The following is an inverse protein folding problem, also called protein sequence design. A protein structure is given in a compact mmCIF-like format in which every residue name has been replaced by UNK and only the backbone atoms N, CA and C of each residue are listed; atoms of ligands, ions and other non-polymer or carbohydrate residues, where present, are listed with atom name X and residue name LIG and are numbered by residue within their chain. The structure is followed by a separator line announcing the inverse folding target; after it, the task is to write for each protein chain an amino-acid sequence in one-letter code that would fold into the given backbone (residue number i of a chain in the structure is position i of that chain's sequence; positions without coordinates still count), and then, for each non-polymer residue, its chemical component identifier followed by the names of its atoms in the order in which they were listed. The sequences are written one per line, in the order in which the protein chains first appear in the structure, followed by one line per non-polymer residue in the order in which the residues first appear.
data_IF_567731779477
#
_entry.id   IF_567731779477
#
_cell.length_a   1.000
_cell.length_b   1.000
_cell.length_c   1.000
_cell.angle_alpha   90.00
_cell.angle_beta   90.00
_cell.angle_gamma   90.00
#
_symmetry.space_group_name_H-M   'P 1'
#
loop_
_entity.id
_entity.type
_entity.pdbx_description
1 polymer ?
#
# COMPACT_ATOMS: atom_id res chain seq x y z
N UNK A 1 25.72 -3.49 -17.73
CA UNK A 1 25.58 -3.19 -16.44
C UNK A 1 24.14 -3.06 -15.80
N UNK A 2 23.42 -4.01 -15.04
CA UNK A 2 22.03 -3.68 -14.78
C UNK A 2 21.87 -2.18 -14.14
N UNK A 3 21.00 -1.35 -14.10
CA UNK A 3 20.93 0.24 -13.78
C UNK A 3 20.12 -0.05 -12.57
N UNK A 4 19.60 -1.28 -12.40
CA UNK A 4 18.99 -1.09 -11.22
C UNK A 4 18.90 -2.93 -10.36
N UNK A 5 18.46 -3.22 -9.67
CA UNK A 5 18.37 -4.65 -8.83
C UNK A 5 17.08 -5.31 -8.95
N UNK A 6 16.16 -4.64 -9.53
CA UNK A 6 14.72 -4.74 -9.77
C UNK A 6 14.30 -4.94 -10.97
N UNK A 7 13.52 -5.59 -12.10
CA UNK A 7 13.25 -5.45 -14.00
C UNK A 7 12.03 -4.40 -13.80
N UNK A 8 11.02 -4.16 -13.23
CA UNK A 8 9.75 -3.65 -13.73
C UNK A 8 9.83 -2.20 -12.67
N UNK A 9 10.07 -1.89 -11.29
CA UNK A 9 10.24 -0.78 -10.61
C UNK A 9 11.49 0.11 -10.72
N UNK A 10 12.45 -0.57 -11.53
CA UNK A 10 13.53 0.10 -11.99
C UNK A 10 14.81 0.81 -10.79
N UNK A 11 14.46 0.37 -9.06
CA UNK A 11 15.22 0.75 -8.13
C UNK A 11 16.21 0.06 -7.68
N UNK A 12 16.91 0.00 -6.57
CA UNK A 12 18.46 -0.13 -5.92
C UNK A 12 17.87 -0.49 -4.73
N UNK A 13 18.65 -1.10 -4.28
CA UNK A 13 18.09 -1.61 -2.40
C UNK A 13 18.75 0.00 -1.89
N UNK A 14 19.90 0.48 -2.25
CA UNK A 14 20.27 1.99 -1.84
C UNK A 14 18.94 2.87 -1.95
N UNK A 15 18.10 3.13 -2.60
CA UNK A 15 17.52 3.95 -2.94
C UNK A 15 16.50 3.89 -2.13
N UNK A 16 16.24 2.81 -1.45
CA UNK A 16 15.13 2.63 -0.48
C UNK A 16 15.77 2.56 0.81
N UNK A 17 17.17 3.32 1.69
CA UNK A 17 17.71 4.01 2.59
C UNK A 17 17.24 2.92 3.90
N UNK A 18 16.98 1.55 3.26
CA UNK A 18 16.87 1.14 4.91
C UNK A 18 15.34 0.56 5.33
N UNK A 19 14.17 1.45 4.09
CA UNK A 19 12.57 1.49 4.70
C UNK A 19 12.38 0.20 4.12
N UNK A 20 11.12 -0.62 5.24
CA UNK A 20 10.67 -1.23 5.54
C UNK A 20 9.42 -1.77 5.71
N UNK A 21 8.65 -0.34 5.27
CA UNK A 21 7.17 0.06 4.97
C UNK A 21 7.36 0.61 3.49
N UNK A 22 6.32 0.06 2.77
CA UNK A 22 5.59 0.11 1.54
C UNK A 22 4.19 0.68 1.65
N UNK A 23 3.75 1.86 1.34
CA UNK A 23 2.34 2.10 0.76
C UNK A 23 2.11 1.92 -0.67
N UNK A 24 1.38 0.90 -0.99
CA UNK A 24 1.23 0.48 -2.15
C UNK A 24 -0.51 1.25 -2.67
N UNK A 25 -0.54 2.76 -3.29
CA UNK A 25 -1.74 2.65 -4.40
C UNK A 25 -1.94 2.06 -5.52
N UNK A 26 -3.21 2.08 -6.15
CA UNK A 26 -3.46 1.59 -7.65
C UNK A 26 -2.97 2.68 -8.32
N UNK A 27 -3.21 4.05 -8.21
CA UNK A 27 -3.05 5.06 -8.82
C UNK A 27 -1.23 5.43 -8.89
N UNK A 28 -0.98 5.90 -10.22
CA UNK A 28 0.24 6.56 -9.91
C UNK A 28 0.42 8.10 -9.37
N UNK A 29 -0.67 8.64 -10.22
CA UNK A 29 -0.81 10.32 -9.60
C UNK A 29 -1.18 10.20 -8.17
N UNK A 30 -1.38 9.14 -6.94
CA UNK A 30 -1.80 9.43 -6.52
C UNK A 30 -0.38 9.25 -5.19
N UNK A 31 0.59 8.74 -5.77
CA UNK A 31 1.80 8.35 -4.97
C UNK A 31 2.73 9.77 -5.08
N UNK A 32 2.93 10.46 -5.48
CA UNK A 32 3.09 12.14 -5.48
C UNK A 32 2.36 12.80 -4.48
N UNK A 33 1.35 12.78 -4.71
CA UNK A 33 0.02 13.31 -3.21
C UNK A 33 0.18 12.66 -1.95
N UNK A 34 0.60 11.50 -1.39
CA UNK A 34 0.65 10.55 -0.77
C UNK A 34 2.06 11.00 -0.12
N UNK A 35 3.48 10.92 -0.81
CA UNK A 35 4.43 11.61 -0.81
C UNK A 35 4.83 12.94 -0.50
N UNK A 36 4.34 13.54 -0.51
CA UNK A 36 4.10 15.16 -0.30
C UNK A 36 3.11 15.01 1.18
N UNK A 37 2.47 14.10 1.52
CA UNK A 37 2.10 14.41 3.40
C UNK A 37 3.10 14.30 4.05
N UNK A 38 4.21 13.58 3.55
CA UNK A 38 5.44 13.05 4.26
C UNK A 38 6.56 13.74 4.33
N UNK A 39 7.32 13.59 5.27
CA UNK A 39 9.24 14.24 5.18
C UNK A 39 9.93 14.08 4.25
N UNK A 40 10.46 15.20 3.33
CA UNK A 40 11.54 14.63 2.63
C UNK A 40 10.87 13.86 1.46
N UNK A 41 10.08 14.08 0.31
CA UNK A 41 9.49 13.83 -0.64
C UNK A 41 10.44 13.53 -1.45
N UNK A 42 10.80 12.34 -2.20
CA UNK A 42 11.85 12.27 -3.51
C UNK A 42 11.63 11.18 -4.14
N UNK A 43 11.41 11.74 -5.44
CA UNK A 43 10.92 10.95 -6.51
C UNK A 43 12.01 9.93 -7.12
N UNK A 44 11.62 8.54 -7.32
CA UNK A 44 13.07 7.93 -7.29
C UNK A 44 12.90 7.11 -8.89
N UNK A 45 11.80 6.20 -9.08
CA UNK A 45 12.12 6.05 -10.37
C UNK A 45 10.18 6.29 -11.10
N UNK A 46 9.92 5.87 -12.15
CA UNK A 46 8.49 5.84 -12.94
C UNK A 46 8.78 5.33 -14.11
N UNK A 47 8.43 3.87 -14.25
CA UNK A 47 8.23 2.81 -15.31
C UNK A 47 6.87 2.27 -15.49
N UNK A 48 6.42 3.01 -16.32
CA UNK A 48 4.90 2.61 -17.10
C UNK A 48 3.87 3.21 -15.55
N UNK A 49 3.00 1.64 -15.47
CA UNK A 49 2.23 2.07 -14.53
C UNK A 49 2.68 1.97 -12.86
N UNK A 50 4.38 2.14 -12.72
CA UNK A 50 4.71 1.60 -11.07
C UNK A 50 5.62 3.29 -11.09
N UNK A 51 5.36 3.94 -10.50
CA UNK A 51 5.83 5.23 -9.64
C UNK A 51 5.76 5.02 -8.26
N UNK A 52 7.40 5.59 -8.27
CA UNK A 52 7.93 5.41 -6.78
C UNK A 52 8.90 6.15 -6.28
N UNK A 53 8.38 6.61 -4.71
CA UNK A 53 8.69 7.72 -4.37
C UNK A 53 9.27 7.12 -2.97
N UNK A 54 10.41 7.85 -2.28
CA UNK A 54 10.81 7.34 -1.07
C UNK A 54 9.93 9.08 -0.41
N UNK A 55 9.83 8.75 1.31
CA UNK A 55 9.66 10.16 2.09
C UNK A 55 10.12 9.46 3.41
N UNK A 56 9.73 10.29 4.38
CA UNK A 56 10.02 9.90 5.68
C UNK A 56 8.64 10.17 6.71
N UNK A 57 9.00 9.00 7.54
CA UNK A 57 8.21 9.36 8.61
C UNK A 57 8.23 9.31 9.79
N UNK A 58 8.02 10.18 10.76
CA UNK A 58 9.02 9.85 12.50
C UNK A 58 10.42 9.54 12.19
N UNK A 59 11.12 10.13 11.16
CA UNK A 59 12.57 9.92 11.24
C UNK A 59 12.66 8.49 10.59
N UNK A 60 11.82 7.38 9.69
CA UNK A 60 11.91 6.39 9.46
C UNK A 60 11.62 6.42 7.90
N UNK A 61 12.44 5.92 7.06
CA UNK A 61 12.52 5.90 5.50
C UNK A 61 11.39 5.24 5.31
N UNK A 62 10.02 5.80 4.37
CA UNK A 62 8.91 5.05 3.90
C UNK A 62 9.02 4.86 2.18
N UNK A 63 8.60 3.74 1.61
CA UNK A 63 8.74 3.98 0.39
C UNK A 63 6.85 4.07 -0.04
N UNK A 64 6.59 4.68 -1.19
CA UNK A 64 5.49 4.72 -1.82
C UNK A 64 5.45 4.50 -3.10
N UNK A 65 4.72 3.21 -3.66
CA UNK A 65 5.22 2.22 -5.14
C UNK A 65 3.45 2.13 -5.68
N UNK A 66 3.19 2.88 -6.70
CA UNK A 66 1.85 2.46 -7.39
C UNK A 66 2.18 1.03 -7.71
N UNK A 67 1.00 0.29 -7.91
CA UNK A 67 1.28 -1.25 -8.02
C UNK A 67 0.04 -1.28 -9.79
N UNK A 68 -0.37 0.20 -9.90
CA UNK A 68 -1.30 -0.23 -11.10
C UNK A 68 -2.58 -1.16 -10.79
N UNK A 69 -3.64 -1.71 -11.79
CA UNK A 69 -4.38 -1.78 -12.04
C UNK A 69 -4.59 -3.41 -11.65
N UNK A 70 -5.13 -4.58 -10.80
CA UNK A 70 -5.05 -5.75 -11.38
C UNK A 70 -3.97 -6.19 -10.52
N UNK A 71 -4.17 -7.82 -10.11
CA UNK A 71 -3.42 -8.60 -9.12
C UNK A 71 -2.17 -9.14 -9.74
N UNK A 72 -1.92 -8.91 -11.18
CA UNK A 72 -0.61 -9.30 -12.28
C UNK A 72 0.66 -8.50 -11.40
N UNK A 73 -0.07 -7.33 -11.87
CA UNK A 73 0.76 -5.89 -11.48
C UNK A 73 1.10 -5.42 -10.53
N UNK A 74 0.31 -5.78 -9.43
CA UNK A 74 0.31 -5.92 -7.77
C UNK A 74 1.31 -7.00 -7.31
N UNK A 75 1.23 -8.07 -7.88
CA UNK A 75 2.25 -9.63 -7.56
C UNK A 75 3.47 -9.00 -7.53
N UNK A 76 3.79 -8.18 -9.21
CA UNK A 76 5.05 -8.11 -9.75
C UNK A 76 6.04 -7.12 -8.64
N UNK A 77 4.95 -5.86 -8.33
CA UNK A 77 5.65 -4.63 -7.34
C UNK A 77 5.69 -4.90 -5.64
N UNK A 78 4.97 -6.30 -5.32
CA UNK A 78 5.24 -6.70 -4.39
C UNK A 78 6.62 -7.62 -4.02
N UNK A 79 6.50 -8.51 -5.03
CA UNK A 79 7.57 -9.19 -5.46
C UNK A 79 9.28 -8.61 -4.99
N UNK A 80 9.00 -7.71 -6.20
CA UNK A 80 10.32 -6.72 -6.35
C UNK A 80 10.76 -5.58 -4.83
N UNK A 81 9.16 -5.56 -4.34
CA UNK A 81 10.10 -4.70 -3.28
C UNK A 81 10.36 -5.68 -1.78
N UNK A 82 9.95 -6.53 -1.63
CA UNK A 82 10.10 -7.77 -0.87
C UNK A 82 11.64 -7.96 -1.26
N UNK A 83 12.15 -7.88 -2.08
CA UNK A 83 13.24 -8.55 -2.62
C UNK A 83 14.11 -7.09 -2.04
N UNK A 84 14.03 -5.91 -2.19
CA UNK A 84 14.64 -4.98 -1.74
C UNK A 84 14.83 -5.04 -0.53
N UNK A 85 14.12 -5.51 0.37
CA UNK A 85 13.73 -5.77 1.91
C UNK A 85 12.50 -5.24 2.90
N UNK A 86 11.75 -4.41 1.57
CA UNK A 86 10.52 -4.38 2.41
C UNK A 86 9.74 -5.49 2.78
N UNK A 87 9.08 -5.01 3.85
CA UNK A 87 8.67 -6.13 4.91
C UNK A 87 7.20 -6.33 4.91
N UNK A 88 6.70 -4.90 5.15
CA UNK A 88 5.30 -4.12 5.44
C UNK A 88 4.79 -3.86 4.29
N UNK A 89 3.61 -3.94 3.66
CA UNK A 89 2.85 -3.56 2.61
C UNK A 89 1.82 -2.97 3.45
N UNK A 90 1.17 -1.86 2.86
CA UNK A 90 -0.20 -1.01 3.33
C UNK A 90 -0.71 -0.73 1.57
N UNK A 91 -1.72 -1.23 1.29
CA UNK A 91 -2.46 -1.27 0.47
C UNK A 91 -3.44 -0.01 0.07
N UNK A 92 -3.54 1.02 -0.37
CA UNK A 92 -4.35 2.27 -0.18
C UNK A 92 -5.17 2.30 -1.68
N UNK A 93 -6.70 2.21 -1.58
CA UNK A 93 -7.42 2.07 -2.67
C UNK A 93 -8.68 2.34 -2.55
N UNK A 94 -9.57 3.29 -3.57
CA UNK A 94 -11.21 3.20 -3.23
C UNK A 94 -11.71 2.18 -3.75
N UNK A 95 -12.15 1.43 -3.13
CA UNK A 95 -13.50 0.45 -3.36
C UNK A 95 -14.75 0.76 -3.51
N UNK A 96 -15.53 0.27 -4.47
CA UNK A 96 -17.21 0.27 -4.82
C UNK A 96 -17.66 -0.83 -3.81
N UNK A 97 -18.18 0.17 -2.88
CA UNK A 97 -18.87 -0.70 -1.52
C UNK A 97 -20.06 -1.85 -2.47
N UNK A 98 -19.60 -3.00 -2.38
CA UNK A 98 -21.15 -4.03 -2.38
C UNK A 98 -20.91 -4.47 -0.96
N UNK A 99 -22.35 -4.12 0.22
CA UNK A 99 -22.93 -5.02 1.19
C UNK A 99 -24.04 -5.75 0.43
N UNK A 100 -24.23 -6.75 0.94
CA UNK A 100 -24.99 -7.52 0.52
C UNK A 100 -26.67 -6.99 1.94
N UNK A 101 -26.48 -6.18 2.56
CA UNK A 101 -27.41 -5.87 3.09
C UNK A 101 -27.77 -4.11 2.13
N UNK A 102 -28.79 -3.90 1.26
CA UNK A 102 -29.86 -3.04 0.75
C UNK A 102 -29.63 -1.31 1.46
N UNK A 103 -28.77 -0.78 1.14
CA UNK A 103 -29.08 0.25 0.97
C UNK A 103 -29.31 1.13 1.38
N UNK A 104 -29.28 1.50 2.75
CA UNK A 104 -29.71 2.74 3.76
C UNK A 104 -28.13 3.72 4.46
N UNK A 105 -28.43 4.80 3.64
CA UNK A 105 -27.36 5.89 4.14
C UNK A 105 -26.30 5.90 3.34
N UNK A 106 -25.95 5.91 1.95
CA UNK A 106 -24.55 6.37 1.37
C UNK A 106 -23.89 7.45 2.34
N UNK A 107 -22.69 7.71 3.11
CA UNK A 107 -22.03 8.70 3.25
C UNK A 107 -20.73 8.63 2.70
N UNK A 108 -20.42 9.35 1.43
CA UNK A 108 -19.14 9.40 0.47
C UNK A 108 -18.42 9.99 1.65
N UNK A 109 -17.39 8.72 2.46
CA UNK A 109 -16.29 8.81 3.07
C UNK A 109 -15.94 8.28 4.56
N UNK A 110 -16.67 6.74 4.25
CA UNK A 110 -15.91 5.84 5.22
C UNK A 110 -14.83 5.11 5.01
N UNK A 111 -13.66 5.57 5.62
CA UNK A 111 -12.59 3.89 5.41
C UNK A 111 -12.72 3.07 5.84
N UNK A 112 -12.50 1.82 5.14
CA UNK A 112 -12.57 0.37 5.78
C UNK A 112 -11.30 -0.29 5.78
N UNK A 113 -11.15 -1.03 6.35
CA UNK A 113 -10.07 -2.33 6.59
C UNK A 113 -10.78 -3.70 6.41
N UNK A 114 -10.03 -4.09 5.51
CA UNK A 114 -10.61 -5.76 4.70
C UNK A 114 -9.87 -6.56 6.08
N UNK A 115 -10.29 -6.91 6.06
CA UNK A 115 -9.81 -8.67 6.91
C UNK A 115 -9.54 -9.62 6.61
N UNK A 116 -10.22 -9.84 5.07
CA UNK A 116 -10.22 -11.17 4.40
C UNK A 116 -9.38 -10.94 3.47
N UNK A 117 -8.52 -11.97 2.49
CA UNK A 117 -7.32 -12.41 1.32
C UNK A 117 -8.32 -11.92 -0.08
N UNK A 118 -7.92 -11.91 -0.65
CA UNK A 118 -8.14 -11.59 -2.13
C UNK A 118 -8.65 -13.42 -2.54
N UNK A 119 -10.32 -13.08 -2.87
CA UNK A 119 -11.17 -14.17 -3.58
C UNK A 119 -11.59 -14.73 -2.70
N UNK A 120 -12.22 -13.92 -1.28
CA UNK A 120 -12.92 -14.69 0.03
C UNK A 120 -13.64 -13.57 0.06
N UNK A 121 -15.22 -13.80 0.84
CA UNK A 121 -15.80 -12.81 0.81
C UNK A 121 -15.58 -11.68 1.34
N UNK A 122 -15.21 -10.36 1.81
CA UNK A 122 -15.10 -9.07 2.27
C UNK A 122 -15.60 -9.43 3.43
N UNK A 123 -15.41 -9.41 4.81
CA UNK A 123 -15.94 -8.33 5.96
C UNK A 123 -15.51 -7.49 5.89
N UNK A 124 -15.82 -6.24 5.64
CA UNK A 124 -15.94 -5.10 5.81
C UNK A 124 -15.79 -4.61 7.66
N UNK A 125 -14.90 -4.39 8.26
CA UNK A 125 -15.35 -3.95 9.59
C UNK A 125 -15.23 -2.06 9.17
N UNK A 126 -16.47 -2.22 9.20
CA UNK A 126 -17.22 -1.02 10.00
C UNK A 126 -17.05 -0.20 11.20
N UNK A 127 -16.36 1.09 10.86
CA UNK A 127 -16.03 1.54 12.17
C UNK A 127 -16.23 1.18 13.72
N UNK A 128 -14.59 1.76 13.98
CA UNK A 128 -13.89 2.07 15.08
C UNK A 128 -14.52 3.30 15.58
N UNK A 129 -15.61 3.49 16.64
CA UNK A 129 -15.53 4.70 17.57
C UNK A 129 -14.98 3.75 19.02
N UNK A 130 -13.64 4.39 18.72
CA UNK A 130 -12.85 4.60 19.87
C UNK A 130 -12.24 3.49 19.90
N UNK A 131 -10.74 3.70 20.70
CA UNK A 131 -9.81 2.93 21.59
C UNK A 131 -9.05 1.89 20.74
N UNK A 132 -7.64 2.16 20.63
CA UNK A 132 -6.92 1.39 20.51
C UNK A 132 -6.90 0.58 21.38
N UNK A 133 -6.37 -1.18 21.55
CA UNK A 133 -6.24 -2.05 21.69
C UNK A 133 -5.74 -3.07 20.61
N UNK A 134 -4.25 -3.04 20.52
CA UNK A 134 -3.72 -3.69 20.29
C UNK A 134 -4.02 -5.18 20.41
N UNK A 135 -3.10 -6.05 19.44
CA UNK A 135 -3.01 -7.54 19.13
C UNK A 135 -3.76 -8.26 20.33
N UNK A 136 -4.60 -9.75 20.65
CA UNK A 136 -4.46 -11.13 21.53
C UNK A 136 -6.15 -11.10 20.93
N UNK A 137 -5.56 -12.51 20.12
CA UNK A 137 -6.32 -13.89 20.18
C UNK A 137 -5.87 -14.41 18.79
N UNK A 138 -4.97 -14.90 19.03
CA UNK A 138 -4.58 -16.50 19.56
C UNK A 138 -5.81 -17.19 18.39
N UNK A 139 -5.42 -18.36 17.61
CA UNK A 139 -4.24 -19.61 17.72
C UNK A 139 -4.83 -20.30 18.46
N UNK A 140 -5.89 -20.87 18.49
CA UNK A 140 -6.17 -22.25 18.98
C UNK A 140 -7.95 -22.36 19.51
N UNK A 141 -8.22 -23.73 18.37
CA UNK A 141 -10.03 -23.33 19.17
C UNK A 141 -10.92 -24.06 17.71
#
# INVERSE_FOLDING_TARGET
MSKSDVFHLGLTKNDLQGAQLAIVPGDPERVEKIAALMDKPVKLASHREFTSWRAELDGKAVIVCSTGIGGPSTSIAVEELAQLGIRTFLRIGTTGGYSAAHQRRRRSGNDRIRTSGWGEPAFCADGIPGGCRLCLHHCAG
#
